data_IF_792049070874
#
_entry.id   IF_792049070874
#
_cell.length_a   1.000
_cell.length_b   1.000
_cell.length_c   1.000
_cell.angle_alpha   90.00
_cell.angle_beta   90.00
_cell.angle_gamma   90.00
#
_symmetry.space_group_name_H-M   'P 1'
#
loop_
_entity.id
_entity.type
_entity.pdbx_description
1 polymer ?
#
# COMPACT_ATOMS: atom_id res chain seq x y z
N UNK A 1 71.86 43.69 5.64
CA UNK A 1 71.11 42.37 5.07
C UNK A 1 69.81 43.22 4.25
N UNK A 2 69.74 44.81 4.37
CA UNK A 2 68.41 44.85 3.73
C UNK A 2 68.88 44.54 1.53
N UNK A 3 69.61 44.47 1.40
CA UNK A 3 69.90 44.14 -0.01
C UNK A 3 70.05 42.94 -0.62
N UNK A 4 70.00 42.15 0.15
CA UNK A 4 69.16 40.68 -0.33
C UNK A 4 67.50 40.50 -0.92
N UNK A 5 66.94 41.00 -0.25
CA UNK A 5 65.57 40.89 0.23
C UNK A 5 65.50 42.25 -1.34
N UNK A 6 65.87 42.52 -2.10
CA UNK A 6 65.78 43.55 -3.12
C UNK A 6 65.55 43.03 -4.58
N UNK A 7 66.35 41.53 -4.53
CA UNK A 7 66.62 41.00 -5.31
C UNK A 7 65.44 40.17 -5.54
N UNK A 8 64.90 39.57 -4.33
CA UNK A 8 63.89 38.95 -4.39
C UNK A 8 62.40 39.40 -5.02
N UNK A 9 62.29 40.62 -4.88
CA UNK A 9 61.16 41.61 -5.53
C UNK A 9 61.25 42.25 -6.92
N UNK A 10 62.70 41.97 -7.60
CA UNK A 10 63.35 42.46 -8.81
C UNK A 10 63.29 41.47 -10.16
N UNK A 11 62.42 40.10 -9.72
CA UNK A 11 62.04 39.22 -11.03
C UNK A 11 61.28 39.46 -11.34
N UNK A 12 59.79 40.27 -11.69
CA UNK A 12 58.61 40.43 -11.79
C UNK A 12 57.64 41.37 -12.48
N UNK A 13 59.00 42.56 -12.30
CA UNK A 13 58.96 44.38 -12.64
C UNK A 13 59.94 44.10 -14.28
N UNK A 14 59.46 43.77 -15.22
CA UNK A 14 59.31 44.09 -16.72
C UNK A 14 59.44 43.24 -17.68
N UNK A 15 58.40 43.11 -18.19
CA UNK A 15 58.26 41.90 -19.32
C UNK A 15 57.68 42.67 -20.52
N UNK A 16 58.70 43.73 -21.36
CA UNK A 16 57.76 44.47 -22.38
C UNK A 16 57.04 43.78 -23.45
N UNK A 17 55.75 43.69 -23.56
CA UNK A 17 54.94 43.24 -24.80
C UNK A 17 54.65 41.99 -25.50
N UNK A 18 54.88 41.10 -24.92
CA UNK A 18 55.29 39.70 -24.84
C UNK A 18 53.86 38.86 -24.81
N UNK A 19 53.51 38.30 -26.32
CA UNK A 19 52.59 37.49 -25.97
C UNK A 19 52.52 36.06 -25.41
N UNK A 20 51.82 35.96 -24.43
CA UNK A 20 52.20 34.51 -23.40
C UNK A 20 50.99 33.89 -24.46
N UNK A 21 51.70 32.26 -24.63
CA UNK A 21 50.97 30.79 -24.72
C UNK A 21 50.82 29.86 -23.91
N UNK A 22 50.15 29.56 -23.63
CA UNK A 22 49.52 28.64 -22.49
C UNK A 22 50.02 27.46 -22.52
N UNK A 23 50.60 26.92 -21.26
CA UNK A 23 51.63 25.60 -21.45
C UNK A 23 51.27 24.73 -20.54
N UNK A 24 52.01 23.20 -19.98
CA UNK A 24 51.73 22.43 -18.86
C UNK A 24 52.76 22.25 -17.77
N UNK A 25 52.92 22.16 -16.92
CA UNK A 25 53.88 21.97 -16.26
C UNK A 25 55.19 21.27 -16.66
N UNK A 26 56.31 21.56 -16.26
CA UNK A 26 57.61 21.02 -16.97
C UNK A 26 57.55 19.39 -16.16
N UNK A 27 56.75 19.36 -15.27
CA UNK A 27 56.97 17.52 -14.47
C UNK A 27 55.62 17.05 -15.08
N UNK A 28 54.40 17.47 -15.73
CA UNK A 28 53.50 16.50 -15.84
C UNK A 28 53.83 15.79 -17.46
N UNK A 29 52.89 14.69 -16.96
CA UNK A 29 53.09 13.41 -18.02
C UNK A 29 52.61 13.41 -18.85
N UNK A 30 52.91 13.28 -19.93
CA UNK A 30 51.97 13.31 -21.36
C UNK A 30 51.60 12.46 -21.74
N UNK A 31 50.55 11.61 -21.41
CA UNK A 31 50.41 10.42 -21.64
C UNK A 31 48.86 10.48 -23.14
N UNK A 32 48.97 9.22 -23.53
CA UNK A 32 47.64 9.20 -24.54
C UNK A 32 46.31 8.69 -24.51
N UNK A 33 45.68 9.79 -22.88
CA UNK A 33 44.78 9.90 -22.56
C UNK A 33 43.54 10.37 -23.21
N UNK A 34 41.80 9.70 -23.10
CA UNK A 34 40.86 10.38 -24.29
C UNK A 34 40.20 10.49 -22.77
N UNK A 35 38.95 11.78 -23.09
CA UNK A 35 37.87 12.04 -22.23
C UNK A 35 37.24 10.76 -22.30
N UNK A 36 36.55 10.23 -21.14
CA UNK A 36 35.26 9.49 -20.99
C UNK A 36 34.28 9.80 -20.41
N UNK A 37 34.46 11.35 -19.97
CA UNK A 37 33.29 12.15 -19.30
C UNK A 37 34.08 13.41 -19.00
N UNK A 38 33.12 14.71 -19.16
CA UNK A 38 33.14 16.16 -18.69
C UNK A 38 34.54 16.50 -17.95
N UNK A 39 34.88 15.55 -16.98
CA UNK A 39 35.91 15.80 -15.80
C UNK A 39 36.78 14.79 -15.94
N UNK A 40 36.66 13.34 -16.53
CA UNK A 40 37.64 12.14 -16.52
C UNK A 40 38.13 11.74 -17.52
N UNK A 41 39.19 11.00 -17.58
CA UNK A 41 40.08 10.52 -18.84
C UNK A 41 40.63 9.25 -18.58
N UNK A 42 40.56 8.53 -19.55
CA UNK A 42 41.16 6.82 -19.56
C UNK A 42 42.38 7.08 -20.34
N UNK A 43 43.27 6.02 -19.60
CA UNK A 43 44.86 6.01 -20.36
C UNK A 43 44.74 4.25 -19.93
N UNK A 44 45.65 3.90 -21.06
CA UNK A 44 46.22 2.52 -21.13
C UNK A 44 47.43 2.97 -20.92
N UNK A 45 48.55 2.18 -19.84
CA UNK A 45 49.32 2.55 -19.61
C UNK A 45 50.41 1.32 -19.28
N UNK A 46 51.60 0.82 -19.31
CA UNK A 46 51.99 -0.15 -19.01
C UNK A 46 51.29 -1.77 -18.71
N UNK A 47 50.26 -1.98 -19.49
CA UNK A 47 49.07 -2.72 -19.59
C UNK A 47 48.26 -2.97 -17.90
N UNK A 48 47.98 -1.29 -17.69
CA UNK A 48 46.53 -1.09 -16.79
C UNK A 48 45.99 -0.30 -17.51
N UNK A 49 44.90 -0.27 -16.95
CA UNK A 49 43.93 1.29 -17.27
C UNK A 49 43.98 1.98 -15.61
N UNK A 50 44.41 3.15 -16.60
CA UNK A 50 44.66 4.77 -15.84
C UNK A 50 43.10 5.32 -15.75
N UNK A 51 42.73 5.57 -14.73
CA UNK A 51 41.62 6.83 -14.67
C UNK A 51 42.14 7.78 -13.92
N UNK A 52 42.44 9.03 -15.22
CA UNK A 52 42.52 9.92 -14.95
C UNK A 52 41.42 11.52 -14.34
N UNK A 53 40.92 11.48 -13.34
CA UNK A 53 40.11 12.69 -12.65
C UNK A 53 41.10 14.09 -12.40
N UNK A 54 40.31 14.92 -13.17
CA UNK A 54 40.56 16.43 -13.21
C UNK A 54 40.18 16.98 -11.21
N UNK A 55 41.48 17.22 -10.34
CA UNK A 55 41.16 17.72 -9.43
C UNK A 55 40.51 19.42 -9.27
N UNK A 56 39.45 19.11 -8.46
CA UNK A 56 38.92 20.36 -8.19
C UNK A 56 38.01 20.81 -9.08
N UNK A 57 37.27 20.27 -10.19
CA UNK A 57 36.69 20.42 -11.17
C UNK A 57 35.30 19.23 -11.12
N UNK A 58 34.04 20.31 -11.21
CA UNK A 58 33.04 19.52 -11.23
C UNK A 58 31.98 20.16 -12.82
N UNK A 59 31.39 18.77 -12.59
CA UNK A 59 30.21 19.07 -14.23
C UNK A 59 28.55 19.14 -13.67
N UNK A 60 27.86 20.04 -13.88
CA UNK A 60 26.57 20.04 -13.37
C UNK A 60 25.17 20.12 -14.22
N UNK A 61 26.25 20.10 -15.65
CA UNK A 61 25.43 20.39 -17.19
C UNK A 61 24.37 19.33 -17.00
N UNK A 62 23.53 19.61 -18.12
CA UNK A 62 22.63 18.61 -19.07
C UNK A 62 23.14 17.92 -19.89
N UNK A 63 22.55 16.61 -20.29
CA UNK A 63 23.05 16.16 -21.16
C UNK A 63 23.34 16.74 -22.44
N UNK A 64 22.62 17.96 -23.09
CA UNK A 64 23.00 18.44 -23.96
C UNK A 64 24.31 19.44 -23.60
N UNK A 65 24.50 20.01 -22.60
CA UNK A 65 25.76 20.67 -22.00
C UNK A 65 26.63 19.62 -22.27
N UNK A 66 26.91 18.55 -21.79
CA UNK A 66 27.82 17.55 -21.64
C UNK A 66 28.29 16.96 -23.31
N UNK A 67 27.38 16.99 -23.93
CA UNK A 67 27.81 16.11 -25.33
C UNK A 67 28.62 17.37 -26.11
N UNK A 68 28.36 19.09 -25.92
CA UNK A 68 29.35 20.18 -26.47
C UNK A 68 30.61 20.01 -25.54
N UNK A 69 30.48 19.92 -24.36
CA UNK A 69 31.96 19.74 -23.95
C UNK A 69 32.46 18.90 -24.23
N UNK A 70 31.87 17.72 -24.30
CA UNK A 70 32.90 17.01 -24.83
C UNK A 70 33.32 16.65 -25.98
N UNK A 71 32.25 17.28 -26.96
CA UNK A 71 32.70 17.88 -28.43
C UNK A 71 33.63 19.14 -28.65
N UNK A 72 34.32 19.60 -27.79
CA UNK A 72 35.21 20.62 -27.53
C UNK A 72 35.96 19.96 -26.75
N UNK A 73 36.08 19.30 -25.78
CA UNK A 73 37.91 18.11 -25.22
C UNK A 73 37.80 17.47 -26.53
N UNK A 74 36.97 16.45 -27.44
CA UNK A 74 38.13 16.06 -28.22
C UNK A 74 38.66 16.82 -28.68
N UNK A 75 38.31 18.00 -29.06
CA UNK A 75 39.12 18.23 -29.86
C UNK A 75 40.02 19.51 -29.75
N UNK A 76 40.03 19.84 -28.85
CA UNK A 76 41.39 20.51 -27.53
C UNK A 76 42.33 19.28 -26.82
N UNK A 77 41.68 18.44 -26.71
CA UNK A 77 42.62 17.59 -26.11
C UNK A 77 43.64 16.64 -27.28
N UNK A 78 44.21 16.95 -27.86
CA UNK A 78 44.63 16.29 -28.85
C UNK A 78 45.98 15.54 -28.40
N UNK A 79 46.73 16.23 -27.19
CA UNK A 79 47.76 15.85 -26.24
C UNK A 79 46.90 16.22 -24.80
N UNK A 80 46.76 14.95 -24.15
CA UNK A 80 47.17 14.84 -22.33
C UNK A 80 47.94 15.20 -21.50
N UNK A 81 48.48 16.20 -21.24
CA UNK A 81 49.66 15.91 -19.85
C UNK A 81 48.77 16.11 -18.70
N UNK A 82 49.81 15.10 -17.50
CA UNK A 82 48.72 15.10 -16.36
C UNK A 82 49.69 15.20 -15.54
N UNK A 83 50.04 16.35 -14.10
CA UNK A 83 50.51 16.16 -13.13
C UNK A 83 49.51 15.73 -11.99
N UNK A 84 49.88 14.65 -11.97
CA UNK A 84 49.53 13.55 -10.83
C UNK A 84 49.70 13.65 -9.11
N UNK A 85 48.07 13.98 -8.31
CA UNK A 85 48.99 14.32 -7.01
C UNK A 85 48.35 13.09 -6.36
N UNK A 86 47.89 12.46 -6.24
CA UNK A 86 47.41 11.14 -5.61
C UNK A 86 46.86 10.23 -6.67
N UNK A 87 47.25 9.11 -5.97
CA UNK A 87 46.74 7.81 -7.15
C UNK A 87 46.27 6.96 -5.80
N UNK A 88 44.88 6.72 -6.11
CA UNK A 88 44.44 5.47 -5.54
C UNK A 88 44.51 4.35 -6.68
N UNK A 89 44.51 2.97 -5.78
CA UNK A 89 44.29 1.52 -6.16
C UNK A 89 43.09 1.07 -6.46
N UNK A 90 42.11 1.00 -7.60
CA UNK A 90 40.99 0.41 -7.50
C UNK A 90 40.88 -0.66 -7.55
N UNK A 91 41.73 -1.32 -8.67
CA UNK A 91 42.42 -3.18 -8.37
C UNK A 91 43.59 -3.21 -8.93
N UNK A 92 43.74 -4.71 -9.21
CA UNK A 92 45.01 -5.14 -9.71
C UNK A 92 45.30 -4.63 -11.10
N UNK A 93 44.40 -4.30 -12.28
CA UNK A 93 45.21 -4.10 -13.38
C UNK A 93 44.36 -2.19 -13.34
N UNK A 94 44.04 -1.22 -12.24
CA UNK A 94 43.24 -0.19 -12.80
C UNK A 94 43.36 0.86 -11.47
N UNK A 95 43.58 1.97 -12.19
CA UNK A 95 44.61 2.91 -11.41
C UNK A 95 43.36 4.52 -11.07
N UNK A 96 42.87 5.08 -10.54
CA UNK A 96 42.60 6.51 -10.32
C UNK A 96 43.49 7.38 -10.11
N UNK A 97 44.07 8.49 -11.21
CA UNK A 97 44.89 9.30 -10.94
C UNK A 97 43.63 10.67 -10.42
N UNK A 98 43.81 11.00 -9.25
CA UNK A 98 43.63 12.51 -8.91
C UNK A 98 44.75 13.42 -9.10
N UNK A 99 44.55 14.59 -10.62
CA UNK A 99 45.97 15.09 -10.99
C UNK A 99 45.46 16.79 -11.64
N UNK A 100 45.74 17.45 -11.96
CA UNK A 100 45.65 18.35 -12.65
C UNK A 100 45.97 18.28 -14.48
N UNK A 101 44.41 18.33 -14.76
CA UNK A 101 44.64 18.11 -16.46
C UNK A 101 45.17 19.26 -17.72
N UNK A 102 45.84 18.86 -18.24
CA UNK A 102 46.11 19.74 -19.39
C UNK A 102 46.39 18.99 -20.97
N UNK A 103 44.81 19.97 -21.51
CA UNK A 103 44.74 19.78 -22.95
C UNK A 103 45.10 20.55 -23.94
N UNK A 104 46.34 19.90 -24.92
CA UNK A 104 46.97 20.65 -25.86
C UNK A 104 46.68 19.99 -27.30
N UNK A 105 46.97 20.92 -28.24
CA UNK A 105 47.00 20.79 -29.78
C UNK A 105 48.71 20.29 -30.21
N UNK A 106 49.76 20.40 -29.45
CA UNK A 106 50.99 20.67 -29.01
C UNK A 106 51.54 21.63 -28.80
N UNK A 107 51.04 22.90 -29.54
CA UNK A 107 51.53 24.22 -29.46
C UNK A 107 50.94 25.16 -28.23
N UNK A 108 49.51 25.07 -27.92
CA UNK A 108 48.39 25.43 -26.90
C UNK A 108 48.34 24.42 -25.79
N UNK A 109 48.13 24.54 -24.70
CA UNK A 109 48.02 23.94 -23.16
C UNK A 109 46.91 24.52 -22.91
N UNK A 110 45.82 24.08 -22.42
CA UNK A 110 44.52 24.70 -21.25
C UNK A 110 44.96 23.58 -20.26
N UNK A 111 44.78 24.53 -19.46
CA UNK A 111 43.99 23.82 -18.08
C UNK A 111 43.11 23.47 -17.85
N UNK A 112 42.30 22.43 -17.43
CA UNK A 112 41.02 21.70 -17.30
C UNK A 112 39.96 22.91 -16.80
N UNK A 113 41.00 23.26 -15.55
CA UNK A 113 40.65 24.05 -14.39
C UNK A 113 39.64 25.33 -15.20
N UNK A 114 40.25 25.70 -16.35
CA UNK A 114 39.63 27.14 -17.12
C UNK A 114 38.62 26.74 -17.70
N UNK A 115 38.09 25.48 -17.93
CA UNK A 115 36.71 25.29 -18.55
C UNK A 115 35.42 26.03 -18.06
N UNK A 116 35.70 26.60 -16.79
CA UNK A 116 33.94 27.39 -15.83
C UNK A 116 34.38 28.68 -16.98
N UNK A 117 35.50 28.94 -17.37
CA UNK A 117 35.44 30.51 -18.56
C UNK A 117 34.71 30.32 -19.90
N UNK A 118 34.46 29.04 -20.66
CA UNK A 118 33.98 28.48 -21.35
C UNK A 118 32.79 28.12 -21.20
N UNK A 119 32.42 27.20 -20.57
CA UNK A 119 30.77 26.85 -20.38
C UNK A 119 30.24 26.62 -18.66
N UNK A 120 29.50 27.50 -18.52
CA UNK A 120 28.64 27.58 -17.32
C UNK A 120 28.43 26.20 -16.77
N UNK A 121 28.23 25.32 -17.26
CA UNK A 121 28.13 23.79 -17.06
C UNK A 121 29.72 23.38 -15.71
N UNK A 122 30.35 24.19 -16.19
CA UNK A 122 31.71 23.75 -15.33
C UNK A 122 31.39 24.51 -14.57
N UNK A 123 31.89 23.61 -12.93
CA UNK A 123 31.77 24.33 -11.44
C UNK A 123 33.57 24.07 -10.94
N UNK A 124 34.12 25.51 -10.95
CA UNK A 124 35.49 25.05 -10.32
C UNK A 124 36.33 26.41 -10.29
N UNK A 125 37.26 26.55 -9.44
CA UNK A 125 37.78 27.64 -9.17
C UNK A 125 38.65 27.85 -10.44
N UNK A 126 38.31 29.58 -11.15
CA UNK A 126 39.10 29.88 -11.70
C UNK A 126 40.14 31.39 -11.01
N UNK A 127 41.49 31.04 -11.10
CA UNK A 127 42.10 31.97 -10.27
C UNK A 127 42.78 33.18 -11.31
N UNK A 128 43.02 34.54 -11.14
CA UNK A 128 43.62 35.30 -12.16
C UNK A 128 44.52 36.28 -11.42
N UNK A 129 45.35 37.03 -11.88
CA UNK A 129 46.29 37.05 -11.39
C UNK A 129 46.51 38.54 -11.79
N UNK A 130 46.67 39.80 -11.38
CA UNK A 130 46.95 41.00 -11.84
C UNK A 130 48.49 41.10 -13.23
N UNK A 131 47.93 41.30 -14.32
CA UNK A 131 49.27 40.94 -15.24
C UNK A 131 49.22 42.33 -15.98
N UNK A 132 49.14 43.57 -15.50
CA UNK A 132 49.14 44.91 -15.92
C UNK A 132 50.22 44.66 -17.21
N UNK A 133 49.80 45.53 -18.67
CA UNK A 133 50.19 45.28 -19.77
C UNK A 133 50.53 44.00 -20.49
N UNK A 134 50.39 42.60 -19.98
CA UNK A 134 50.73 41.57 -20.81
C UNK A 134 49.20 40.87 -21.45
N UNK A 135 49.65 40.10 -22.48
CA UNK A 135 48.43 39.43 -23.12
C UNK A 135 49.09 37.83 -22.93
N UNK A 136 47.84 37.04 -22.86
CA UNK A 136 47.99 35.58 -23.16
C UNK A 136 47.18 35.05 -23.96
N UNK A 137 47.39 34.07 -24.55
CA UNK A 137 46.42 33.53 -25.95
C UNK A 137 46.46 31.97 -25.28
N UNK A 138 45.10 31.46 -25.41
CA UNK A 138 45.16 30.12 -24.42
C UNK A 138 44.15 29.96 -25.58
N UNK A 139 43.35 28.43 -25.70
CA UNK A 139 42.40 27.54 -26.18
C UNK A 139 41.04 27.72 -26.22
N UNK A 140 41.07 28.75 -24.65
CA UNK A 140 39.71 29.40 -24.07
C UNK A 140 39.36 30.92 -24.43
N UNK A 141 40.51 31.50 -25.30
CA UNK A 141 40.42 32.95 -25.30
C UNK A 141 41.22 33.45 -25.18
N UNK A 142 41.92 35.03 -25.62
CA UNK A 142 42.93 35.70 -25.42
C UNK A 142 42.51 36.98 -24.34
N UNK A 143 42.94 36.58 -23.17
CA UNK A 143 43.17 37.49 -22.15
C UNK A 143 44.19 38.71 -21.92
N UNK A 144 44.17 40.18 -21.21
CA UNK A 144 44.56 41.23 -21.55
C UNK A 144 44.23 41.42 -20.26
N UNK A 145 45.56 42.44 -19.31
CA UNK A 145 45.67 42.80 -18.17
C UNK A 145 45.74 41.85 -16.98
N UNK A 146 44.93 40.94 -17.25
CA UNK A 146 44.36 39.97 -15.81
C UNK A 146 44.45 38.60 -17.27
N UNK A 147 45.05 37.81 -16.43
CA UNK A 147 45.33 36.55 -16.90
C UNK A 147 44.89 35.22 -15.78
N UNK A 148 44.30 33.91 -16.13
CA UNK A 148 43.97 33.09 -15.06
C UNK A 148 45.63 32.41 -14.48
N UNK A 149 45.33 31.76 -13.76
CA UNK A 149 47.06 31.21 -12.90
C UNK A 149 46.71 29.51 -14.36
N UNK A 150 48.28 29.59 -14.02
CA UNK A 150 48.84 28.34 -14.81
C UNK A 150 50.13 28.78 -15.19
N UNK A 151 50.36 27.52 -15.99
CA UNK A 151 51.97 27.61 -16.31
C UNK A 151 51.95 28.43 -17.84
N UNK A 152 52.89 29.18 -18.45
CA UNK A 152 52.98 30.20 -19.43
C UNK A 152 54.43 30.13 -19.90
N UNK A 153 54.08 29.80 -21.56
CA UNK A 153 55.31 30.28 -22.20
C UNK A 153 55.41 32.11 -23.19
N UNK A 154 56.16 32.25 -22.67
CA UNK A 154 57.03 33.04 -22.80
C UNK A 154 57.56 33.56 -24.94
N UNK A 155 57.52 33.33 -25.99
CA UNK A 155 57.95 33.02 -26.85
C UNK A 155 58.90 34.35 -27.55
N UNK A 156 59.12 35.07 -26.91
CA UNK A 156 60.31 35.69 -27.28
C UNK A 156 61.56 35.51 -26.09
N UNK A 157 61.34 35.24 -24.98
CA UNK A 157 62.75 35.12 -23.64
C UNK A 157 63.18 33.17 -24.11
N UNK A 158 61.74 32.92 -24.25
CA UNK A 158 61.98 31.28 -24.27
C UNK A 158 61.41 30.77 -22.81
N UNK A 159 60.88 31.83 -21.86
CA UNK A 159 61.04 31.14 -20.63
C UNK A 159 59.72 30.42 -20.61
N UNK A 160 59.46 29.81 -19.23
CA UNK A 160 58.53 28.60 -18.83
C UNK A 160 58.37 29.66 -17.28
N UNK A 161 57.08 30.24 -16.82
CA UNK A 161 57.29 30.33 -15.99
C UNK A 161 55.35 30.18 -15.34
N UNK A 162 55.57 30.15 -13.64
CA UNK A 162 53.96 29.81 -13.18
C UNK A 162 53.57 31.03 -12.76
N UNK A 163 51.98 31.09 -13.37
CA UNK A 163 51.11 32.61 -12.17
C UNK A 163 51.00 31.77 -11.26
N UNK A 164 50.64 32.19 -9.97
CA UNK A 164 51.00 31.43 -8.78
C UNK A 164 49.39 31.39 -8.47
N UNK A 165 49.06 30.41 -7.75
CA UNK A 165 47.67 30.23 -7.33
C UNK A 165 47.45 30.39 -6.13
N UNK A 166 46.26 31.27 -5.44
CA UNK A 166 46.15 31.72 -4.10
C UNK A 166 45.57 30.46 -3.48
N UNK A 167 45.47 30.90 -2.45
CA UNK A 167 45.36 29.30 -1.20
C UNK A 167 44.02 28.92 -1.50
N UNK A 168 43.44 28.20 -2.37
CA UNK A 168 42.05 27.82 -2.69
C UNK A 168 41.10 27.01 -1.75
N UNK A 169 41.88 26.80 -0.82
CA UNK A 169 41.02 26.00 0.14
C UNK A 169 39.49 26.77 1.20
N UNK A 170 39.85 27.98 0.88
CA UNK A 170 38.37 28.83 1.33
C UNK A 170 37.39 28.14 0.47
N UNK A 171 37.72 28.42 -0.70
CA UNK A 171 36.35 28.01 -2.30
C UNK A 171 35.70 26.93 -2.11
N UNK A 172 36.93 26.17 -1.84
CA UNK A 172 37.23 24.80 -2.21
C UNK A 172 35.97 23.95 -1.00
N UNK A 173 35.90 25.01 -0.25
CA UNK A 173 34.92 24.27 1.16
C UNK A 173 34.10 25.22 1.10
N UNK A 174 33.44 26.27 0.20
CA UNK A 174 32.60 27.01 0.00
C UNK A 174 31.85 26.08 -1.26
N UNK A 175 32.80 25.65 -2.32
CA UNK A 175 31.95 24.80 -3.09
C UNK A 175 31.36 23.12 -2.11
N UNK A 176 31.86 22.92 -1.11
CA UNK A 176 31.44 21.33 -0.39
C UNK A 176 30.30 21.72 0.04
N UNK A 177 30.22 23.05 0.78
CA UNK A 177 28.90 23.53 2.05
C UNK A 177 27.73 23.38 0.60
N UNK A 178 28.01 24.12 -0.50
CA UNK A 178 27.08 24.30 -1.82
C UNK A 178 26.30 23.08 -1.99
N UNK A 179 27.52 21.98 -2.36
CA UNK A 179 27.07 20.71 -2.83
C UNK A 179 26.21 19.90 -1.40
N UNK A 180 26.39 20.14 -0.28
CA UNK A 180 26.20 19.37 1.17
C UNK A 180 24.35 20.44 1.03
N UNK A 181 24.45 21.62 0.90
CA UNK A 181 22.92 22.30 1.40
C UNK A 181 22.28 21.60 -0.12
N UNK A 182 22.64 21.61 -1.23
CA UNK A 182 21.93 21.19 -2.55
C UNK A 182 21.72 19.83 -2.01
N UNK A 183 21.84 18.92 -1.82
CA UNK A 183 22.15 17.27 -1.11
C UNK A 183 20.93 16.78 -0.10
N UNK A 184 20.86 18.05 0.83
CA UNK A 184 20.29 18.41 2.44
C UNK A 184 18.70 18.90 1.39
N UNK A 185 18.86 19.72 0.56
CA UNK A 185 17.75 20.42 0.27
C UNK A 185 16.68 18.78 -0.62
N UNK A 186 17.91 18.18 -1.63
CA UNK A 186 16.93 17.19 -1.90
C UNK A 186 15.89 15.81 -0.94
N UNK A 187 16.50 15.87 -0.10
CA UNK A 187 16.70 15.30 0.77
C UNK A 187 14.81 15.27 1.56
N UNK A 188 15.20 17.07 1.66
CA UNK A 188 14.18 17.77 2.42
C UNK A 188 12.92 17.12 1.35
N UNK A 189 13.03 17.79 0.22
CA UNK A 189 11.80 17.64 -0.68
C UNK A 189 11.36 15.96 -0.76
N UNK A 190 12.18 15.00 -0.69
CA UNK A 190 11.77 13.47 -0.90
C UNK A 190 10.90 13.19 0.38
N UNK A 191 11.70 13.88 2.09
CA UNK A 191 10.83 13.87 3.36
C UNK A 191 9.34 14.32 3.31
N UNK A 192 9.41 15.16 2.22
CA UNK A 192 7.66 16.17 2.20
C UNK A 192 7.04 15.61 1.49
N UNK A 193 7.74 14.53 0.48
CA UNK A 193 6.56 13.70 -0.53
C UNK A 193 6.08 12.48 0.02
N UNK A 194 7.02 12.00 0.90
CA UNK A 194 6.94 10.86 1.97
C UNK A 194 5.88 11.03 2.82
N UNK A 195 6.20 12.43 3.98
CA UNK A 195 5.06 13.00 4.90
C UNK A 195 3.52 12.83 4.33
N UNK A 196 3.24 13.35 2.74
CA UNK A 196 1.90 13.47 2.37
C UNK A 196 1.61 12.04 2.15
N UNK A 197 2.07 11.33 1.14
CA UNK A 197 2.11 9.52 1.08
C UNK A 197 1.62 8.97 2.18
N UNK A 198 2.29 9.24 3.53
CA UNK A 198 1.84 8.81 4.70
C UNK A 198 0.77 9.34 5.51
N UNK A 199 -0.15 10.12 5.11
CA UNK A 199 -0.88 11.33 5.43
C UNK A 199 -2.17 10.83 5.10
N UNK A 200 -2.20 10.61 3.13
CA UNK A 200 -2.83 10.04 2.68
C UNK A 200 -3.38 8.07 3.02
N UNK A 201 -2.15 7.69 3.14
CA UNK A 201 -2.48 6.13 3.97
C UNK A 201 -2.87 6.01 4.96
N UNK A 202 -2.83 7.21 6.16
CA UNK A 202 -3.27 7.24 7.55
C UNK A 202 -5.09 7.41 7.32
N UNK A 203 -5.44 8.60 6.35
CA UNK A 203 -6.56 8.68 5.69
C UNK A 203 -7.58 7.53 5.48
N UNK A 204 -6.79 6.23 4.54
CA UNK A 204 -7.42 5.51 3.87
C UNK A 204 -7.42 4.26 4.74
N UNK A 205 -6.74 4.03 5.81
CA UNK A 205 -7.05 3.41 6.74
C UNK A 205 -8.00 3.74 7.86
N UNK A 206 -7.96 4.87 8.14
CA UNK A 206 -9.25 5.40 9.30
C UNK A 206 -10.85 4.95 8.55
N UNK A 207 -10.69 5.39 7.49
CA UNK A 207 -12.26 5.19 6.49
C UNK A 207 -12.12 3.76 6.56
N UNK A 208 -11.44 3.09 6.10
CA UNK A 208 -11.45 1.49 6.60
C UNK A 208 -12.30 0.82 7.83
N UNK A 209 -11.83 1.49 8.47
CA UNK A 209 -11.72 1.10 9.97
C UNK A 209 -13.19 1.48 10.37
N UNK A 210 -13.43 2.62 10.28
CA UNK A 210 -14.79 3.21 9.78
C UNK A 210 -15.96 2.33 9.39
N UNK A 211 -15.83 1.91 8.31
CA UNK A 211 -16.03 0.70 7.28
C UNK A 211 -16.77 -0.80 8.06
N UNK A 212 -15.46 -1.24 8.58
CA UNK A 212 -15.61 -2.64 9.51
C UNK A 212 -16.52 -2.13 10.83
N UNK A 213 -15.78 -0.72 11.56
CA UNK A 213 -17.21 -0.74 12.31
C UNK A 213 -18.45 -0.87 12.45
N UNK A 214 -18.88 -0.04 11.49
CA UNK A 214 -20.56 -0.28 11.09
C UNK A 214 -20.31 -1.73 10.65
N UNK A 215 -19.87 -2.48 10.20
CA UNK A 215 -20.05 -3.85 9.34
C UNK A 215 -20.01 -4.54 10.26
N UNK A 216 -19.30 -4.64 11.65
CA UNK A 216 -19.40 -4.99 12.88
C UNK A 216 -20.64 -4.82 13.30
N UNK A 217 -21.16 -3.54 13.93
CA UNK A 217 -22.55 -3.26 14.08
C UNK A 217 -23.85 -3.85 13.41
N UNK A 218 -24.07 -3.83 12.13
CA UNK A 218 -24.88 -4.48 11.37
C UNK A 218 -24.86 -6.04 11.37
N UNK A 219 -23.72 -6.48 11.79
CA UNK A 219 -23.52 -8.33 12.17
C UNK A 219 -24.12 -8.34 13.89
N UNK A 220 -23.90 -7.49 15.03
CA UNK A 220 -24.42 -7.38 16.08
C UNK A 220 -25.80 -7.45 16.61
N UNK A 221 -26.03 -6.40 15.28
CA UNK A 221 -28.18 -6.15 15.29
C UNK A 221 -28.36 -7.43 14.65
N UNK A 222 -27.98 -8.03 13.47
CA UNK A 222 -28.23 -9.43 13.02
C UNK A 222 -28.24 -10.41 13.77
N UNK A 223 -27.25 -10.46 14.88
CA UNK A 223 -27.44 -11.57 15.72
C UNK A 223 -28.53 -11.10 16.86
N UNK A 224 -28.55 -10.16 17.21
CA UNK A 224 -29.84 -9.95 18.04
C UNK A 224 -31.36 -10.37 17.93
N UNK A 225 -31.34 -9.93 16.55
CA UNK A 225 -32.62 -10.02 15.45
C UNK A 225 -32.74 -11.75 15.31
N UNK A 226 -31.65 -12.54 15.18
CA UNK A 226 -31.87 -13.71 15.48
C UNK A 226 -31.82 -14.54 16.50
N UNK A 227 -31.00 -13.96 17.68
CA UNK A 227 -31.72 -14.63 19.08
C UNK A 227 -32.97 -14.40 19.30
N UNK A 228 -33.55 -13.19 19.12
CA UNK A 228 -35.18 -12.91 19.64
C UNK A 228 -35.83 -14.06 18.63
N UNK A 229 -35.45 -14.41 17.62
CA UNK A 229 -36.48 -15.04 16.32
C UNK A 229 -36.69 -16.46 17.32
N UNK A 230 -35.49 -16.98 18.06
CA UNK A 230 -34.92 -18.15 18.59
C UNK A 230 -36.13 -18.41 19.66
N UNK A 231 -35.97 -17.13 20.57
CA UNK A 231 -36.95 -17.24 21.52
C UNK A 231 -38.17 -17.42 21.81
N UNK A 232 -38.64 -16.44 20.23
CA UNK A 232 -39.80 -16.91 19.97
C UNK A 232 -40.83 -18.22 19.36
N UNK A 233 -39.46 -18.67 18.46
CA UNK A 233 -39.83 -20.11 18.42
C UNK A 233 -39.61 -21.07 19.55
N UNK A 234 -38.81 -20.76 20.22
CA UNK A 234 -38.90 -21.82 21.68
C UNK A 234 -40.33 -21.65 22.57
N UNK A 235 -40.71 -20.24 22.67
CA UNK A 235 -41.89 -20.22 23.19
C UNK A 235 -42.97 -20.96 22.18
N UNK A 236 -43.14 -20.24 20.84
CA UNK A 236 -44.29 -21.39 20.33
C UNK A 236 -43.89 -23.16 20.35
N UNK A 237 -42.74 -23.70 20.04
CA UNK A 237 -42.56 -24.73 20.65
C UNK A 237 -43.15 -25.25 21.78
N UNK A 238 -42.76 -24.76 22.76
CA UNK A 238 -43.39 -25.06 24.28
C UNK A 238 -44.90 -24.75 24.02
N UNK A 239 -45.52 -24.04 23.58
CA UNK A 239 -47.07 -23.93 23.36
C UNK A 239 -47.75 -24.94 22.73
N UNK A 240 -47.48 -25.09 21.59
CA UNK A 240 -47.77 -26.26 20.65
C UNK A 240 -47.08 -28.28 21.57
N UNK A 241 -46.04 -27.90 22.23
CA UNK A 241 -45.90 -29.23 22.97
C UNK A 241 -47.00 -29.37 24.01
N UNK A 242 -47.46 -28.31 25.02
CA UNK A 242 -48.41 -28.13 25.85
C UNK A 242 -50.09 -28.37 25.20
N UNK A 243 -50.48 -27.96 24.15
CA UNK A 243 -51.17 -28.21 23.66
C UNK A 243 -51.38 -29.55 22.88
N UNK A 244 -50.42 -30.10 22.39
CA UNK A 244 -50.60 -31.82 21.97
C UNK A 244 -50.55 -32.31 23.08
N UNK A 245 -50.32 -32.27 24.54
CA UNK A 245 -50.65 -33.58 25.72
C UNK A 245 -51.88 -32.41 26.24
N UNK A 246 -52.51 -31.79 26.38
CA UNK A 246 -53.86 -31.42 26.80
C UNK A 246 -54.75 -31.79 25.69
N UNK A 247 -54.76 -32.13 24.60
CA UNK A 247 -55.58 -32.72 23.11
C UNK A 247 -55.42 -34.23 23.17
N UNK A 248 -54.03 -35.17 23.68
CA UNK A 248 -53.66 -36.37 24.32
C UNK A 248 -54.45 -37.01 25.13
N UNK A 249 -54.91 -35.94 26.49
CA UNK A 249 -55.34 -36.19 27.16
C UNK A 249 -56.67 -36.12 27.41
N UNK A 250 -57.67 -35.04 26.26
CA UNK A 250 -58.56 -35.07 25.88
C UNK A 250 -58.92 -36.38 25.19
N UNK A 251 -58.22 -37.03 24.15
CA UNK A 251 -58.56 -38.20 23.37
C UNK A 251 -58.45 -39.40 24.66
N UNK A 252 -57.58 -39.35 25.90
CA UNK A 252 -57.91 -40.54 26.59
C UNK A 252 -58.99 -40.66 27.07
N UNK A 253 -59.37 -39.17 27.71
CA UNK A 253 -60.85 -39.24 28.57
C UNK A 253 -61.82 -39.77 27.97
N UNK A 254 -61.97 -39.05 26.31
CA UNK A 254 -62.99 -39.76 25.68
C UNK A 254 -62.97 -41.30 25.13
N UNK A 255 -61.70 -42.03 25.21
CA UNK A 255 -61.97 -43.51 24.85
C UNK A 255 -62.33 -43.91 26.25
N UNK A 256 -61.97 -43.03 27.63
CA UNK A 256 -62.86 -44.01 28.45
C UNK A 256 -63.72 -43.83 28.69
N UNK A 257 -64.56 -42.25 28.45
CA UNK A 257 -66.03 -42.08 28.60
C UNK A 257 -66.84 -43.35 26.98
N UNK A 258 -66.15 -43.79 25.97
CA UNK A 258 -66.80 -44.23 25.29
C UNK A 258 -66.38 -45.85 25.78
N UNK A 259 -65.62 -46.46 26.60
CA UNK A 259 -65.81 -48.02 27.13
C UNK A 259 -66.75 -47.78 28.15
N UNK A 260 -66.68 -46.60 28.85
CA UNK A 260 -67.71 -46.54 29.92
C UNK A 260 -69.30 -46.88 29.31
N UNK A 261 -69.32 -46.21 27.94
CA UNK A 261 -70.76 -46.16 27.55
C UNK A 261 -71.12 -47.33 26.58
N UNK A 262 -70.12 -48.19 26.52
CA UNK A 262 -69.97 -49.35 25.89
C UNK A 262 -70.84 -50.51 27.07
N UNK A 263 -70.16 -50.59 28.24
CA UNK A 263 -70.53 -51.18 29.14
C UNK A 263 -71.95 -51.34 29.33
N UNK A 264 -72.50 -49.41 29.65
CA UNK A 264 -73.61 -48.97 30.09
C UNK A 264 -74.72 -49.82 28.94
N UNK A 265 -74.16 -49.70 28.13
CA UNK A 265 -75.28 -50.30 26.47
C UNK A 265 -74.95 -51.81 26.87
N UNK A 266 -73.77 -52.38 27.26
CA UNK A 266 -74.55 -53.94 27.18
C UNK A 266 -74.79 -54.07 28.55
N UNK A 267 -74.96 -53.29 29.43
CA UNK A 267 -75.74 -53.80 30.75
C UNK A 267 -77.17 -53.48 30.66
N UNK A 268 -77.07 -52.29 29.99
CA UNK A 268 -78.83 -51.96 29.52
C UNK A 268 -79.30 -53.50 28.49
N UNK A 269 -78.14 -53.93 27.38
CA UNK A 269 -79.02 -54.91 26.48
C UNK A 269 -79.26 -56.60 27.69
N UNK A 270 -78.57 -56.71 28.54
CA UNK A 270 -78.37 -57.87 29.74
C UNK A 270 -80.19 -57.44 29.98
N UNK A 271 -80.71 -55.92 30.66
CA UNK A 271 -81.40 -56.15 31.43
C UNK A 271 -83.07 -56.17 30.43
N UNK A 272 -82.78 -55.33 29.08
CA UNK A 272 -83.37 -55.55 28.41
C UNK A 272 -84.06 -57.34 27.77
N UNK A 273 -82.67 -58.04 27.64
CA UNK A 273 -82.93 -59.22 27.60
C UNK A 273 -83.81 -59.92 28.18
N UNK A 274 -83.29 -60.02 29.66
CA UNK A 274 -84.22 -60.20 30.86
C UNK A 274 -85.38 -60.05 31.20
N UNK A 275 -85.57 -58.75 30.47
CA UNK A 275 -87.26 -57.93 30.72
C UNK A 275 -88.35 -58.93 29.66
N UNK A 276 -87.38 -59.15 28.69
CA UNK A 276 -87.93 -59.85 27.49
C UNK A 276 -88.42 -61.12 28.07
N UNK A 277 -87.27 -61.78 28.52
CA UNK A 277 -87.36 -63.22 28.66
C UNK A 277 -88.78 -63.19 30.28
N UNK A 278 -88.69 -62.28 31.01
CA UNK A 278 -89.83 -62.34 31.93
C UNK A 278 -91.32 -61.96 31.53
N UNK A 279 -91.50 -61.37 30.27
CA UNK A 279 -93.07 -60.55 29.55
C UNK A 279 -93.13 -61.96 28.88
N UNK A 280 -92.14 -63.05 28.44
CA UNK A 280 -91.94 -64.18 27.55
C UNK A 280 -92.64 -65.17 28.79
N UNK A 281 -92.36 -65.54 30.10
CA UNK A 281 -92.84 -65.94 30.97
C UNK A 281 -94.31 -65.19 31.64
N UNK A 282 -94.22 -64.72 31.62
CA UNK A 282 -95.56 -63.64 31.91
C UNK A 282 -96.72 -64.03 30.93
N UNK A 283 -95.72 -63.89 29.49
CA UNK A 283 -97.11 -64.33 28.52
C UNK A 283 -97.94 -65.64 28.58
N UNK A 284 -96.51 -67.05 28.96
CA UNK A 284 -96.69 -67.95 29.12
C UNK A 284 -97.61 -68.40 30.20
N UNK A 285 -97.47 -67.65 31.48
CA UNK A 285 -98.23 -67.84 32.45
C UNK A 285 -99.40 -67.51 32.39
N UNK A 286 -100.03 -66.39 31.17
CA UNK A 286 -101.35 -66.30 31.10
C UNK A 286 -101.81 -66.85 30.23
N UNK A 287 -101.08 -67.70 28.97
CA UNK A 287 -101.61 -68.03 28.86
C UNK A 287 -102.28 -69.92 29.02
N UNK A 288 -101.59 -70.49 30.38
CA UNK A 288 -101.93 -71.17 31.52
C UNK A 288 -103.11 -70.73 32.32
N UNK A 289 -102.91 -69.46 32.31
CA UNK A 289 -104.77 -68.79 33.35
C UNK A 289 -105.29 -68.98 32.40
N UNK A 290 -105.19 -68.49 31.50
CA UNK A 290 -106.18 -68.38 30.00
C UNK A 290 -106.91 -69.89 29.44
N UNK A 291 -105.69 -70.67 30.10
CA UNK A 291 -106.50 -72.38 30.30
C UNK A 291 -106.67 -72.92 30.99
N UNK A 292 -106.79 -72.13 32.36
CA UNK A 292 -107.28 -72.72 33.42
C UNK A 292 -108.59 -71.66 33.94
N UNK A 293 -109.10 -70.59 33.34
CA UNK A 293 -110.59 -69.71 33.96
C UNK A 293 -111.36 -69.84 32.55
N UNK A 294 -111.82 -70.60 32.54
CA UNK A 294 -113.10 -70.76 31.62
C UNK A 294 -114.04 -69.56 32.33
N UNK A 295 -114.32 -68.37 31.64
CA UNK A 295 -115.26 -67.97 32.11
C UNK A 295 -115.21 -66.28 32.01
N UNK A 296 -115.54 -64.98 31.28
CA UNK A 296 -115.87 -63.94 31.63
C UNK A 296 -115.04 -62.67 31.23
N UNK A 297 -115.55 -62.46 30.14
CA UNK A 297 -114.69 -61.45 29.37
C UNK A 297 -114.80 -60.06 30.40
N UNK A 298 -113.86 -59.45 29.68
CA UNK A 298 -113.54 -57.87 29.58
C UNK A 298 -112.13 -57.76 28.81
N UNK A 299 -112.85 -56.59 27.96
CA UNK A 299 -111.54 -56.50 26.45
C UNK A 299 -110.94 -55.67 27.30
N UNK A 300 -110.00 -55.71 27.79
CA UNK A 300 -108.90 -54.50 28.36
C UNK A 300 -108.29 -54.28 26.46
N UNK A 301 -108.30 -54.26 25.79
CA UNK A 301 -107.95 -54.14 24.56
C UNK A 301 -108.07 -52.33 24.14
N UNK A 302 -109.08 -51.60 24.74
CA UNK A 302 -109.17 -50.26 24.12
C UNK A 302 -108.32 -49.29 25.23
N UNK A 303 -107.68 -49.59 26.31
CA UNK A 303 -107.46 -49.27 27.76
C UNK A 303 -105.68 -49.69 27.25
N UNK A 304 -105.66 -50.32 26.75
CA UNK A 304 -103.91 -50.96 26.51
C UNK A 304 -103.96 -49.86 25.22
N UNK A 305 -104.14 -49.82 24.04
CA UNK A 305 -104.24 -48.99 22.89
C UNK A 305 -104.26 -47.27 23.48
N UNK A 306 -104.79 -46.97 24.19
CA UNK A 306 -105.15 -45.80 24.79
C UNK A 306 -103.48 -45.28 25.67
N UNK A 307 -103.13 -46.17 26.41
CA UNK A 307 -101.66 -46.08 27.25
C UNK A 307 -100.52 -46.16 26.23
N UNK A 308 -101.05 -46.94 24.74
CA UNK A 308 -99.20 -47.00 23.72
C UNK A 308 -99.52 -45.80 23.24
N UNK A 309 -100.53 -45.16 22.72
CA UNK A 309 -100.75 -43.69 22.08
C UNK A 309 -100.23 -42.65 22.95
N UNK A 310 -100.66 -42.37 24.69
CA UNK A 310 -100.12 -41.56 25.35
C UNK A 310 -98.20 -42.30 25.25
N UNK A 311 -98.08 -43.19 25.60
CA UNK A 311 -96.39 -43.26 25.26
C UNK A 311 -96.02 -42.66 23.86
N UNK A 312 -96.65 -43.28 23.04
CA UNK A 312 -95.82 -43.03 21.42
C UNK A 312 -95.74 -41.28 21.67
N UNK A 313 -96.76 -40.40 21.72
CA UNK A 313 -97.02 -39.20 22.17
C UNK A 313 -95.73 -38.64 23.11
N UNK A 314 -95.84 -38.90 24.40
CA UNK A 314 -94.78 -38.34 24.79
C UNK A 314 -92.99 -39.02 24.54
N UNK A 315 -93.11 -39.90 23.76
CA UNK A 315 -91.70 -40.46 22.83
C UNK A 315 -91.27 -39.13 21.92
N UNK A 316 -92.36 -39.16 20.99
CA UNK A 316 -92.36 -37.99 20.06
C UNK A 316 -91.80 -36.59 20.35
N UNK A 317 -92.54 -35.76 21.63
CA UNK A 317 -92.09 -34.89 22.08
C UNK A 317 -90.78 -34.93 22.52
N UNK A 318 -90.85 -35.80 23.36
CA UNK A 318 -88.97 -36.19 23.95
C UNK A 318 -87.71 -36.11 23.06
N UNK A 319 -88.16 -36.44 21.99
CA UNK A 319 -87.44 -36.50 20.48
C UNK A 319 -87.15 -35.12 19.72
N UNK A 320 -87.89 -34.57 19.69
CA UNK A 320 -88.37 -33.33 18.55
C UNK A 320 -87.61 -32.26 19.99
N UNK A 321 -87.54 -32.33 21.00
CA UNK A 321 -86.94 -31.37 21.74
C UNK A 321 -85.12 -31.27 22.16
N UNK A 322 -85.09 -32.65 21.58
CA UNK A 322 -83.58 -33.08 21.82
C UNK A 322 -83.02 -32.71 19.95
N UNK A 323 -83.41 -32.53 19.35
CA UNK A 323 -83.09 -31.72 18.22
C UNK A 323 -82.82 -30.58 17.82
N UNK A 324 -83.33 -29.65 19.18
CA UNK A 324 -83.32 -28.14 18.88
C UNK A 324 -82.35 -27.78 19.91
N UNK A 325 -81.46 -28.71 20.26
CA UNK A 325 -80.09 -28.32 21.18
C UNK A 325 -79.06 -29.00 20.68
#
# INVERSE_FOLDING_TARGET
MYKLTALALAVLVAAAAGQWVSWHPPGALIIPASPVNATHFSAYLGGETVYVKQDGLFFLGTKADRDAALQYLYSACRFVAVDVKDVAQINQYAELWTADVYCGNGTVWMPLRWLPLRFSAYVGAVEFANATNATAVTPVGVFHGVLPAGWYYDPATKSVFQIPQHNTTLIQQLGRLYAQLSDLKKQLEAAAQNKTALESAVSQLSARIAELERQRKALEDALRAKDAQIQSLNAALQAAKNEADALRRQLEAAMAENAALKDKLQALNKTWASKVEQLQVQLSQLQLQATEEEGGGFDLLPVLALALAGVLFALFIYRRKRAEE
#
